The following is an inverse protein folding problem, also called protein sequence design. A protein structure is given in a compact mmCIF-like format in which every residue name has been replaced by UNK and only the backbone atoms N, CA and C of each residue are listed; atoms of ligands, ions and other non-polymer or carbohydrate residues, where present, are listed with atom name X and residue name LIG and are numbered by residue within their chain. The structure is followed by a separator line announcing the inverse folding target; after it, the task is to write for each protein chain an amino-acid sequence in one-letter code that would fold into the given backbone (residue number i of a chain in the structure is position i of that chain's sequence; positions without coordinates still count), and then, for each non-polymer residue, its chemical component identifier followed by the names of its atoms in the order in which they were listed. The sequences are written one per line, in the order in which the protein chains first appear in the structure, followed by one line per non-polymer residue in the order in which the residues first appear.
data_IF_266591127891
#
_entry.id   IF_266591127891
#
_cell.length_a   1.000
_cell.length_b   1.000
_cell.length_c   1.000
_cell.angle_alpha   90.00
_cell.angle_beta   90.00
_cell.angle_gamma   90.00
#
_symmetry.space_group_name_H-M   'P 1'
#
loop_
_entity.id
_entity.type
_entity.pdbx_description
1 polymer ?
#
# COMPACT_ATOMS: atom_id res chain seq x y z
N UNK A 1 5.16 34.70 -4.66
CA UNK A 1 5.01 33.22 -4.34
C UNK A 1 3.41 32.93 -3.66
N UNK A 2 2.85 31.71 -5.21
CA UNK A 2 2.08 31.35 -4.45
C UNK A 2 1.89 30.55 -3.92
N UNK A 3 2.89 29.81 -3.62
CA UNK A 3 3.57 28.29 -3.13
C UNK A 3 3.36 28.62 -2.13
N UNK A 4 2.78 27.85 -1.15
CA UNK A 4 2.38 27.74 0.28
C UNK A 4 3.13 26.11 1.11
N UNK A 5 3.49 26.19 2.37
CA UNK A 5 3.43 25.74 3.00
C UNK A 5 2.87 24.09 3.14
N UNK A 6 1.55 23.88 3.36
CA UNK A 6 0.40 23.27 3.25
C UNK A 6 0.60 22.56 1.43
N UNK A 7 0.92 23.25 0.37
CA UNK A 7 0.80 22.80 -0.83
C UNK A 7 2.37 22.23 -1.05
N UNK A 8 3.43 22.41 -0.85
CA UNK A 8 4.58 21.59 -0.40
C UNK A 8 4.86 20.67 0.50
N UNK A 9 3.44 20.52 1.59
CA UNK A 9 3.69 18.93 2.44
C UNK A 9 3.11 18.17 1.59
N UNK A 10 1.91 18.81 0.76
CA UNK A 10 0.89 17.60 -0.14
C UNK A 10 1.47 16.96 -1.52
N UNK A 11 2.74 18.11 -1.87
CA UNK A 11 3.19 17.38 -2.58
C UNK A 11 4.05 16.33 -2.09
N UNK A 12 5.07 16.38 -1.43
CA UNK A 12 5.49 15.45 -0.91
C UNK A 12 4.91 14.40 -0.43
N UNK A 13 3.96 14.46 0.08
CA UNK A 13 2.87 13.10 0.52
C UNK A 13 2.50 12.51 -0.78
N UNK A 14 2.52 13.33 -1.27
CA UNK A 14 2.34 12.19 -2.66
C UNK A 14 3.17 11.73 -3.49
N UNK A 15 4.68 12.61 -3.48
CA UNK A 15 5.48 11.99 -4.34
C UNK A 15 6.22 10.42 -3.09
N UNK A 16 6.12 10.41 -1.91
CA UNK A 16 5.78 9.32 -1.15
C UNK A 16 5.08 8.22 -1.35
N UNK A 17 4.06 8.67 -1.39
CA UNK A 17 2.80 7.60 -1.79
C UNK A 17 2.85 7.28 -3.31
N UNK A 18 3.34 7.77 -4.10
CA UNK A 18 3.62 7.57 -5.56
C UNK A 18 4.67 6.47 -5.62
N UNK A 19 5.61 6.84 -4.90
CA UNK A 19 7.09 5.56 -4.78
C UNK A 19 6.44 4.06 -4.06
N UNK A 20 5.79 4.48 -2.90
CA UNK A 20 5.14 3.40 -2.49
C UNK A 20 4.23 2.04 -3.47
N UNK A 21 3.47 3.39 -4.30
CA UNK A 21 2.65 2.87 -5.36
C UNK A 21 3.23 2.17 -6.62
N UNK A 22 4.50 2.28 -6.83
CA UNK A 22 5.51 2.40 -7.92
C UNK A 22 5.97 0.63 -7.51
N UNK A 23 6.47 0.56 -6.14
CA UNK A 23 7.41 -0.17 -5.40
C UNK A 23 6.82 -1.31 -4.81
N UNK A 24 5.47 -1.38 -4.43
CA UNK A 24 4.82 -2.55 -3.20
C UNK A 24 4.68 -3.33 -3.23
N UNK A 25 5.43 -4.46 -4.21
CA UNK A 25 5.30 -5.37 -4.11
C UNK A 25 6.60 -5.79 -3.38
N UNK A 26 7.54 -5.02 -3.52
CA UNK A 26 9.10 -5.41 -2.94
C UNK A 26 9.41 -4.60 -1.99
N UNK A 27 8.69 -3.69 -1.66
CA UNK A 27 9.87 -2.05 -0.93
C UNK A 27 9.69 -2.15 0.73
N UNK A 28 10.44 -1.74 1.21
CA UNK A 28 11.14 -1.76 2.80
C UNK A 28 11.35 -0.50 2.94
N UNK A 29 10.31 -0.13 4.43
CA UNK A 29 11.01 1.40 4.67
C UNK A 29 12.10 1.96 4.68
N UNK A 30 13.09 0.70 5.10
CA UNK A 30 15.28 1.07 4.53
C UNK A 30 14.59 2.22 3.05
N UNK A 31 14.48 0.69 2.13
CA UNK A 31 14.68 1.15 0.78
C UNK A 31 13.78 2.73 0.37
N UNK A 32 12.51 3.11 1.09
CA UNK A 32 11.57 3.72 0.87
C UNK A 32 12.66 5.43 1.35
N UNK A 33 13.06 5.21 2.72
CA UNK A 33 13.93 6.19 3.82
C UNK A 33 15.32 6.16 2.70
N UNK A 34 15.89 6.00 2.13
CA UNK A 34 17.14 6.43 1.47
C UNK A 34 16.56 6.93 0.32
N UNK A 35 15.58 6.39 -0.46
CA UNK A 35 15.34 7.12 -1.87
C UNK A 35 15.45 8.46 -1.81
N UNK A 36 14.49 9.37 -0.54
CA UNK A 36 14.29 10.33 -0.05
C UNK A 36 15.62 11.10 0.81
N UNK A 37 16.54 10.08 1.10
CA UNK A 37 17.56 10.82 1.77
C UNK A 37 16.86 10.93 3.31
N UNK A 38 15.92 10.20 3.73
CA UNK A 38 15.68 10.21 4.97
C UNK A 38 16.11 8.99 5.94
N UNK A 39 16.01 9.00 7.50
CA UNK A 39 16.10 8.18 8.34
C UNK A 39 14.90 7.44 8.23
N UNK A 40 15.11 5.90 8.63
CA UNK A 40 13.65 5.19 8.62
C UNK A 40 12.82 5.87 9.98
N UNK A 41 13.66 6.60 10.81
CA UNK A 41 12.41 7.05 11.66
C UNK A 41 11.68 8.21 11.67
N UNK A 42 12.82 9.06 10.87
CA UNK A 42 12.06 10.14 10.26
C UNK A 42 11.31 9.78 9.65
N UNK A 43 11.27 9.14 8.42
CA UNK A 43 9.99 8.66 7.41
C UNK A 43 8.70 8.51 8.31
N UNK A 44 9.07 7.47 9.05
CA UNK A 44 7.76 6.91 9.75
C UNK A 44 7.15 7.77 10.23
N UNK A 45 7.79 8.80 11.26
CA UNK A 45 6.89 10.12 11.56
C UNK A 45 6.18 10.95 10.61
N UNK A 46 7.29 11.00 9.39
CA UNK A 46 6.30 11.82 8.10
C UNK A 46 5.14 11.22 8.09
N UNK A 47 5.21 9.81 7.61
CA UNK A 47 4.57 9.12 7.06
C UNK A 47 3.06 9.19 7.89
N UNK A 48 2.89 8.97 9.22
CA UNK A 48 2.17 9.36 10.46
C UNK A 48 1.56 10.63 10.31
N UNK A 49 2.07 11.74 10.16
CA UNK A 49 1.91 12.97 9.61
C UNK A 49 1.53 13.43 8.96
N UNK A 50 1.77 12.90 7.38
CA UNK A 50 0.80 12.96 5.95
C UNK A 50 -0.42 12.24 6.05
N UNK A 51 -0.24 11.06 6.58
CA UNK A 51 -1.53 9.68 6.13
C UNK A 51 -2.40 9.57 7.32
N UNK A 52 -1.86 9.89 8.63
CA UNK A 52 -2.72 9.58 9.81
C UNK A 52 -2.45 7.52 10.25
N UNK A 53 -1.74 6.45 9.51
CA UNK A 53 -1.44 5.75 9.32
C UNK A 53 -0.27 5.10 9.64
N UNK A 54 0.58 4.20 10.13
CA UNK A 54 1.91 4.26 9.83
C UNK A 54 1.92 3.62 8.52
N UNK A 55 3.46 3.25 8.22
CA UNK A 55 3.95 2.93 7.20
C UNK A 55 3.02 1.30 6.93
N UNK A 56 3.16 0.81 7.93
CA UNK A 56 3.10 -1.07 7.63
C UNK A 56 1.79 -0.83 7.53
N UNK A 57 0.28 -0.03 7.42
CA UNK A 57 -0.70 0.08 7.47
C UNK A 57 -1.32 0.84 5.83
N UNK A 58 -0.31 1.84 5.60
CA UNK A 58 -0.69 2.74 4.29
C UNK A 58 0.05 1.24 3.18
N UNK A 59 0.92 0.36 3.31
CA UNK A 59 1.52 -0.24 2.17
C UNK A 59 0.67 -1.27 2.30
N UNK A 60 0.03 -1.96 3.69
CA UNK A 60 -1.08 -2.90 3.79
C UNK A 60 -2.34 -1.92 2.31
N UNK A 61 -2.67 -1.39 2.73
CA UNK A 61 -4.23 -0.78 1.87
C UNK A 61 -3.77 -0.61 0.52
N UNK A 62 -2.44 -0.16 -0.03
CA UNK A 62 -2.30 -0.37 -1.13
C UNK A 62 -2.13 -1.15 -1.55
N UNK A 63 -1.25 -2.51 -0.89
CA UNK A 63 -1.55 -4.19 -1.35
C UNK A 63 -2.71 -4.23 -1.92
N UNK A 64 -4.15 -4.24 -1.04
CA UNK A 64 -5.04 -4.90 -0.36
C UNK A 64 -5.95 -4.11 -1.90
N UNK A 65 -5.62 -2.69 -2.07
CA UNK A 65 -6.41 -2.13 -3.48
C UNK A 65 -6.03 -2.46 -4.54
N UNK A 66 -4.68 -3.14 -5.00
CA UNK A 66 -4.06 -3.71 -5.69
C UNK A 66 -4.98 -5.39 -5.79
N UNK A 67 -5.45 -5.82 -4.89
CA UNK A 67 -5.61 -6.94 -5.29
C UNK A 67 -6.95 -7.32 -5.48
N UNK A 68 -8.27 -6.09 -5.21
CA UNK A 68 -8.87 -5.76 -5.69
C UNK A 68 -9.16 -5.70 -7.35
N UNK A 69 -8.22 -4.66 -7.59
CA UNK A 69 -8.22 -4.66 -9.35
C UNK A 69 -7.89 -5.61 -10.02
N UNK A 70 -6.77 -7.04 -9.34
CA UNK A 70 -6.44 -7.87 -10.10
C UNK A 70 -7.24 -8.75 -9.59
N UNK A 71 -8.13 -8.99 -9.14
CA UNK A 71 -9.55 -9.58 -8.71
C UNK A 71 -10.70 -9.56 -9.65
N UNK A 72 -10.58 -8.31 -10.01
CA UNK A 72 -11.86 -7.75 -10.74
C UNK A 72 -11.53 -7.85 -12.36
N UNK A 73 -10.19 -7.31 -12.55
CA UNK A 73 -9.73 -7.52 -14.18
C UNK A 73 -9.04 -8.26 -14.57
N UNK A 74 -8.84 -9.58 -13.88
CA UNK A 74 -7.80 -11.04 -14.47
C UNK A 74 -8.56 -11.94 -13.87
N UNK A 75 -8.27 -13.16 -14.05
CA UNK A 75 -8.68 -14.67 -14.13
C UNK A 75 -7.52 -15.54 -13.04
N UNK A 76 -6.72 -14.04 -12.74
CA UNK A 76 -5.35 -14.95 -11.69
C UNK A 76 -5.98 -15.53 -10.29
N UNK A 77 -5.39 -16.77 -10.28
CA UNK A 77 -5.47 -17.40 -8.84
C UNK A 77 -5.66 -16.64 -7.90
N UNK A 78 -6.44 -17.10 -6.77
CA UNK A 78 -6.12 -16.43 -5.41
C UNK A 78 -4.58 -16.45 -5.20
N UNK A 79 -3.96 -17.39 -5.01
CA UNK A 79 -2.90 -17.50 -4.96
C UNK A 79 -1.32 -17.14 -5.70
N UNK A 80 -1.55 -16.31 -6.97
CA UNK A 80 -1.05 -15.60 -7.60
C UNK A 80 -1.10 -14.32 -7.18
N UNK A 81 -2.28 -13.48 -7.14
CA UNK A 81 -2.98 -12.82 -6.64
C UNK A 81 -2.36 -12.09 -5.29
N UNK A 82 -2.23 -13.14 -4.23
CA UNK A 82 -1.65 -13.03 -2.95
C UNK A 82 0.07 -12.19 -3.22
N UNK A 83 0.70 -13.62 -3.87
CA UNK A 83 2.10 -13.63 -4.60
C UNK A 83 2.30 -12.26 -4.89
N UNK A 84 1.82 -11.43 -5.93
CA UNK A 84 1.79 -10.62 -7.02
C UNK A 84 1.53 -8.99 -6.10
N UNK A 85 0.95 -9.31 -5.12
CA UNK A 85 0.91 -8.06 -4.44
C UNK A 85 1.92 -8.16 -3.07
N UNK A 86 2.94 -9.22 -3.05
CA UNK A 86 3.71 -9.39 -2.06
C UNK A 86 3.59 -9.96 -0.84
N UNK A 87 2.38 -10.83 -0.68
CA UNK A 87 2.23 -11.60 0.62
C UNK A 87 2.56 -12.85 0.08
N UNK A 88 3.80 -13.93 1.19
CA UNK A 88 4.36 -14.84 0.83
C UNK A 88 3.27 -15.76 1.62
N UNK A 89 2.20 -15.64 2.34
CA UNK A 89 1.56 -16.59 3.37
C UNK A 89 0.22 -16.04 2.98
N UNK A 90 -0.74 -16.81 2.17
CA UNK A 90 -1.84 -16.67 1.29
C UNK A 90 -3.31 -16.85 2.97
N UNK A 91 -3.01 -17.40 3.25
CA UNK A 91 -4.03 -17.13 4.63
C UNK A 91 -4.07 -16.39 5.17
N UNK A 92 -2.64 -15.30 5.70
CA UNK A 92 -2.32 -14.21 5.81
C UNK A 92 -3.43 -13.14 5.13
N UNK A 93 -2.98 -12.95 3.63
CA UNK A 93 -3.39 -12.59 3.28
C UNK A 93 -4.88 -12.59 2.81
N UNK A 94 -6.03 -13.85 2.76
CA UNK A 94 -7.14 -14.17 3.50
C UNK A 94 -7.67 -13.61 4.42
N UNK A 95 -7.01 -13.31 5.70
CA UNK A 95 -7.43 -13.07 6.63
C UNK A 95 -7.68 -11.47 6.72
N UNK A 96 -6.48 -10.78 6.35
CA UNK A 96 -6.55 -9.18 6.18
C UNK A 96 -7.45 -8.76 5.32
N UNK A 97 -7.54 -9.34 4.15
CA UNK A 97 -8.31 -8.96 3.15
C UNK A 97 -10.00 -9.06 3.75
N UNK A 98 -10.50 -10.29 4.69
CA UNK A 98 -11.39 -10.24 4.95
C UNK A 98 -11.94 -9.44 6.03
N UNK A 99 -11.11 -8.95 7.17
CA UNK A 99 -10.89 -7.51 7.50
C UNK A 99 -11.16 -6.39 7.36
N UNK A 100 -10.63 -6.44 6.23
CA UNK A 100 -11.07 -4.87 5.66
C UNK A 100 -11.95 -4.42 4.79
N UNK A 101 -12.16 -5.71 4.06
CA UNK A 101 -13.74 -5.79 2.88
C UNK A 101 -14.43 -6.57 3.98
N UNK A 102 -14.46 -7.17 4.51
CA UNK A 102 -15.66 -8.12 4.85
C UNK A 102 -16.19 -9.09 4.16
N UNK A 103 -15.56 -9.45 3.46
CA UNK A 103 -15.66 -10.72 2.30
C UNK A 103 -14.23 -11.64 2.56
N UNK A 104 -14.37 -12.59 1.26
CA UNK A 104 -13.52 -13.49 1.24
C UNK A 104 -12.87 -12.57 -0.43
N UNK A 105 -11.15 -12.82 -0.71
CA UNK A 105 -10.99 -12.68 -1.61
C UNK A 105 -11.97 -13.39 -2.75
N UNK A 106 -12.03 -14.26 -2.85
CA UNK A 106 -12.71 -15.73 -3.79
C UNK A 106 -14.42 -14.66 -4.19
N UNK A 107 -15.01 -14.62 -2.88
CA UNK A 107 -16.35 -13.68 -3.24
C UNK A 107 -16.26 -12.50 -3.40
N UNK A 108 -15.76 -11.30 -3.48
CA UNK A 108 -15.32 -10.67 -3.94
C UNK A 108 -15.11 -10.53 -5.52
N UNK A 109 -14.73 -11.11 -6.21
CA UNK A 109 -14.58 -11.74 -7.37
C UNK A 109 -15.87 -11.67 -7.57
N UNK A 110 -16.45 -12.98 -7.02
CA UNK A 110 -17.80 -13.40 -7.35
C UNK A 110 -19.09 -12.28 -7.95
N UNK A 111 -18.86 -11.74 -6.37
CA UNK A 111 -19.66 -10.70 -6.14
C UNK A 111 -19.57 -9.59 -7.00
N UNK A 112 -19.12 -9.20 -7.98
CA UNK A 112 -19.25 -8.19 -8.49
C UNK A 112 -19.91 -8.46 -9.94
#
# INVERSE_FOLDING_TARGET
SVFNISEYFHSEAMEIKMYIIRHYRDITLEALAQHFSFSPSYLSRLIKKYFGISYSQLLQSIRLEKACELLQNTDMSITDVCSQIGYENESYFIKIFHKTFHTTPHRYRKGK
#
